data_IF_428761983433
#
_entry.id   IF_428761983433
#
_cell.length_a   1.000
_cell.length_b   1.000
_cell.length_c   1.000
_cell.angle_alpha   90.00
_cell.angle_beta   90.00
_cell.angle_gamma   90.00
#
_symmetry.space_group_name_H-M   'P 1'
#
loop_
_entity.id
_entity.type
_entity.pdbx_description
1 polymer ?
#
# COMPACT_ATOMS: atom_id res chain seq x y z
N UNK A 1 9.75 -36.87 -4.94
CA UNK A 1 8.77 -35.70 -5.28
C UNK A 1 9.94 -34.92 -5.20
N UNK A 2 11.01 -34.62 -6.35
CA UNK A 2 11.70 -33.24 -6.28
C UNK A 2 11.30 -31.86 -6.34
N UNK A 3 11.36 -31.03 -5.48
CA UNK A 3 11.27 -29.90 -5.26
C UNK A 3 12.16 -29.40 -6.03
N UNK A 4 11.72 -28.76 -7.40
CA UNK A 4 12.54 -27.86 -7.96
C UNK A 4 12.18 -26.58 -7.06
N UNK A 5 13.70 -25.72 -7.17
CA UNK A 5 13.58 -24.19 -6.33
C UNK A 5 12.87 -23.83 -7.59
N UNK A 6 11.48 -23.12 -7.35
CA UNK A 6 10.84 -22.09 -8.14
C UNK A 6 12.09 -21.17 -8.14
N UNK A 7 12.45 -20.82 -9.36
CA UNK A 7 13.04 -19.49 -10.35
C UNK A 7 12.81 -18.79 -9.31
N UNK A 8 13.68 -17.62 -8.37
CA UNK A 8 13.57 -16.30 -7.83
C UNK A 8 13.01 -15.86 -8.60
N UNK A 9 11.56 -15.23 -8.21
CA UNK A 9 10.63 -14.37 -8.81
C UNK A 9 11.46 -13.23 -9.27
N UNK A 10 11.86 -13.71 -10.55
CA UNK A 10 12.41 -12.49 -11.75
C UNK A 10 11.87 -10.91 -10.74
N UNK A 11 12.45 -10.21 -10.34
CA UNK A 11 12.21 -8.97 -9.57
C UNK A 11 11.12 -8.52 -10.78
N UNK A 12 9.92 -8.54 -10.61
CA UNK A 12 9.24 -6.99 -10.47
C UNK A 12 8.62 -6.22 -9.55
N UNK A 13 9.14 -6.10 -8.22
CA UNK A 13 8.98 -5.07 -7.35
C UNK A 13 9.47 -3.87 -7.57
N UNK A 14 10.93 -4.00 -8.08
CA UNK A 14 11.33 -2.61 -8.26
C UNK A 14 10.14 -2.05 -9.41
N UNK A 15 9.68 -2.12 -10.24
CA UNK A 15 8.76 -1.39 -10.92
C UNK A 15 7.62 -0.80 -10.03
N UNK A 16 6.89 -1.92 -9.82
CA UNK A 16 5.55 -1.48 -9.08
C UNK A 16 5.57 -0.79 -7.52
N UNK A 17 6.41 -1.26 -6.74
CA UNK A 17 6.64 -0.79 -5.33
C UNK A 17 7.61 0.61 -5.97
N UNK A 18 8.41 1.01 -6.71
CA UNK A 18 8.64 2.46 -7.14
C UNK A 18 7.85 3.24 -7.53
N UNK A 19 7.06 2.66 -8.31
CA UNK A 19 5.62 3.82 -9.02
C UNK A 19 5.09 4.27 -7.73
N UNK A 20 4.70 3.12 -6.69
CA UNK A 20 3.99 3.60 -5.81
C UNK A 20 4.15 4.54 -4.75
N UNK A 21 5.57 4.19 -4.39
CA UNK A 21 6.54 5.28 -3.89
C UNK A 21 6.69 6.60 -4.07
N UNK A 22 6.84 6.45 -5.74
CA UNK A 22 7.00 7.82 -6.20
C UNK A 22 5.77 8.45 -6.52
N UNK A 23 4.47 7.83 -6.78
CA UNK A 23 3.30 8.28 -6.65
C UNK A 23 2.45 9.33 -5.20
N UNK A 24 3.36 8.30 -3.79
CA UNK A 24 2.76 8.84 -2.80
C UNK A 24 3.39 10.25 -2.68
N UNK A 25 5.26 9.74 -3.02
CA UNK A 25 6.06 11.53 -2.69
C UNK A 25 5.14 12.49 -3.36
N UNK A 26 4.71 12.27 -4.82
CA UNK A 26 3.80 13.74 -5.21
C UNK A 26 2.34 14.39 -4.72
N UNK A 27 1.98 13.34 -4.02
CA UNK A 27 1.18 13.46 -2.59
C UNK A 27 1.69 14.16 -1.54
N UNK A 28 3.02 14.26 -1.12
CA UNK A 28 3.89 14.79 0.09
C UNK A 28 3.69 13.65 0.28
N UNK A 29 3.37 12.43 0.38
CA UNK A 29 3.40 11.25 1.39
C UNK A 29 4.66 10.13 1.55
N UNK A 30 5.34 11.01 2.58
CA UNK A 30 7.01 10.50 2.56
C UNK A 30 7.02 9.44 3.34
N UNK A 31 7.82 8.40 2.76
CA UNK A 31 8.18 7.67 4.47
C UNK A 31 9.88 8.39 5.34
N UNK A 32 9.58 9.59 4.63
CA UNK A 32 10.81 10.21 5.53
C UNK A 32 12.01 9.49 5.75
N UNK A 33 12.63 8.37 4.87
CA UNK A 33 13.80 7.80 5.25
C UNK A 33 13.88 6.32 5.47
N UNK A 34 12.43 6.16 6.18
CA UNK A 34 13.00 5.22 6.90
C UNK A 34 12.17 4.07 6.36
N UNK A 35 12.94 2.75 5.93
CA UNK A 35 12.76 1.70 6.22
C UNK A 35 11.14 0.58 6.27
N UNK A 36 11.29 1.15 7.57
CA UNK A 36 10.22 0.85 8.22
C UNK A 36 8.69 1.25 8.07
N UNK A 37 8.66 2.25 7.72
CA UNK A 37 7.47 3.06 6.85
C UNK A 37 7.51 3.03 5.41
N UNK A 38 8.34 2.74 4.84
CA UNK A 38 8.16 2.51 3.11
C UNK A 38 7.43 0.75 3.10
N UNK A 39 7.93 0.12 4.05
CA UNK A 39 7.23 -1.50 4.47
C UNK A 39 5.61 -1.32 4.68
N UNK A 40 5.39 -0.51 5.68
CA UNK A 40 3.93 -0.35 6.35
C UNK A 40 3.28 0.37 4.97
N UNK A 41 3.48 1.15 4.23
CA UNK A 41 2.74 1.73 3.03
C UNK A 41 2.51 0.52 2.16
N UNK A 42 3.69 -0.04 1.46
CA UNK A 42 3.97 -1.38 0.46
C UNK A 42 2.57 -2.52 1.30
N UNK A 43 2.63 -2.78 2.54
CA UNK A 43 1.49 -3.59 2.89
C UNK A 43 0.49 -3.17 2.80
N UNK A 44 -0.21 -1.58 3.48
CA UNK A 44 -1.23 -0.91 3.35
C UNK A 44 -1.47 -1.20 1.50
N UNK A 45 -0.46 -0.68 1.12
CA UNK A 45 -1.33 -0.41 -0.25
C UNK A 45 -1.66 -2.36 -1.49
N UNK A 46 -0.90 -2.97 -0.91
CA UNK A 46 -1.07 -4.34 -1.28
C UNK A 46 -2.42 -5.14 -0.49
N UNK A 47 -2.61 -4.49 0.90
CA UNK A 47 -4.21 -4.72 1.16
C UNK A 47 -4.76 -3.94 0.69
N UNK A 48 -5.36 -3.01 0.51
CA UNK A 48 -6.05 -1.65 -0.39
C UNK A 48 -6.49 -2.78 -1.61
N UNK A 49 -5.49 -3.28 -2.86
CA UNK A 49 -5.85 -4.09 -3.66
C UNK A 49 -6.32 -5.18 -3.32
N UNK A 50 -5.88 -6.20 -2.26
CA UNK A 50 -6.89 -7.24 -1.91
C UNK A 50 -8.75 -7.02 -1.76
N UNK A 51 -8.77 -6.01 -0.67
CA UNK A 51 -9.88 -5.67 -0.12
C UNK A 51 -10.79 -5.20 -1.39
N UNK A 52 -9.98 -4.35 -2.34
CA UNK A 52 -10.95 -3.65 -4.05
C UNK A 52 -11.35 -5.01 -4.82
N UNK A 53 -10.60 -5.99 -4.80
CA UNK A 53 -10.98 -7.36 -6.26
C UNK A 53 -11.98 -8.43 -5.86
N UNK A 54 -12.34 -9.03 -6.75
CA UNK A 54 -12.93 -10.20 -6.68
C UNK A 54 -12.57 -11.11 -5.47
N UNK A 55 -13.22 -11.75 -4.62
CA UNK A 55 -14.88 -11.81 -4.99
C UNK A 55 -15.49 -11.29 -4.27
N UNK A 56 -15.43 -10.15 -3.17
CA UNK A 56 -16.13 -9.33 -2.60
C UNK A 56 -15.57 -7.96 -2.55
N UNK A 57 -15.44 -7.26 -3.93
CA UNK A 57 -14.87 -5.91 -3.60
C UNK A 57 -15.43 -4.68 -2.45
N UNK A 58 -14.34 -4.29 -1.57
CA UNK A 58 -15.06 -3.50 -0.88
C UNK A 58 -15.28 -1.99 -1.62
N UNK A 59 -15.75 -1.10 -1.04
CA UNK A 59 -15.76 0.43 -1.38
C UNK A 59 -14.09 1.17 -1.42
N UNK A 60 -14.13 2.18 -2.00
CA UNK A 60 -13.15 3.01 -1.71
C UNK A 60 -12.99 3.35 -0.34
N UNK A 61 -13.80 3.94 -0.13
CA UNK A 61 -14.43 4.71 1.54
C UNK A 61 -13.92 3.38 2.48
N UNK A 62 -14.23 2.20 2.26
CA UNK A 62 -13.98 1.56 3.45
C UNK A 62 -12.43 1.30 3.42
N UNK A 63 -11.85 0.93 2.46
CA UNK A 63 -10.36 1.04 2.12
C UNK A 63 -9.77 2.01 2.93
N UNK A 64 -10.60 3.58 2.68
CA UNK A 64 -9.86 4.23 3.29
C UNK A 64 -9.63 4.46 5.01
N UNK A 65 -10.87 4.52 5.10
CA UNK A 65 -11.26 4.12 7.03
C UNK A 65 -10.42 3.03 7.44
N UNK A 66 -9.69 1.51 6.57
CA UNK A 66 -9.11 0.84 7.36
C UNK A 66 -7.83 0.99 7.15
N UNK A 67 -7.47 2.12 6.48
CA UNK A 67 -5.87 2.80 6.50
C UNK A 67 -5.40 3.66 7.21
N UNK A 68 -6.69 4.80 7.81
CA UNK A 68 -6.45 5.63 8.94
C UNK A 68 -6.44 4.69 10.23
N UNK A 69 -7.83 3.40 9.90
CA UNK A 69 -7.66 2.28 11.62
C UNK A 69 -6.22 1.78 11.81
N UNK A 70 -5.73 1.36 10.90
CA UNK A 70 -4.10 0.63 10.29
C UNK A 70 -3.10 1.59 11.57
N UNK A 71 -2.99 3.12 10.76
CA UNK A 71 -2.19 3.99 11.39
C UNK A 71 -2.38 4.08 12.52
N UNK A 72 -3.85 4.17 12.82
CA UNK A 72 -4.06 4.56 14.31
C UNK A 72 -3.75 3.31 15.69
N UNK A 73 -3.74 2.23 15.25
CA UNK A 73 -3.57 0.76 16.01
C UNK A 73 -1.64 0.94 15.82
N UNK A 74 -0.86 1.05 14.86
CA UNK A 74 0.32 1.53 14.51
C UNK A 74 0.99 2.74 15.47
N UNK A 75 0.18 3.87 15.68
CA UNK A 75 0.42 4.79 16.50
C UNK A 75 0.49 3.98 18.19
N UNK A 76 -0.64 3.40 18.46
CA UNK A 76 -1.07 3.05 19.50
C UNK A 76 -0.36 1.43 20.12
N UNK A 77 0.41 1.19 19.22
CA UNK A 77 1.41 0.14 19.04
C UNK A 77 2.90 0.67 19.51
N UNK A 78 3.13 2.31 19.46
CA UNK A 78 4.31 2.81 19.58
C UNK A 78 4.82 3.53 17.90
N UNK A 79 5.11 2.79 17.18
CA UNK A 79 4.99 2.95 15.60
C UNK A 79 5.18 4.43 15.25
N UNK A 80 6.38 5.40 14.77
CA UNK A 80 6.43 6.56 15.03
C UNK A 80 6.27 6.73 13.24
N UNK A 81 5.27 7.09 13.07
CA UNK A 81 4.82 7.69 11.61
C UNK A 81 5.37 9.30 11.56
N UNK A 82 6.00 9.69 10.53
CA UNK A 82 5.91 10.78 9.85
C UNK A 82 4.91 12.16 9.94
N UNK A 83 3.61 11.55 9.78
CA UNK A 83 2.95 12.41 10.10
C UNK A 83 1.27 11.63 10.08
N UNK A 84 0.19 12.25 10.80
CA UNK A 84 -0.83 11.54 10.46
C UNK A 84 -1.78 11.46 9.25
N UNK A 85 -2.06 10.51 8.62
CA UNK A 85 -2.53 10.65 7.65
C UNK A 85 -4.23 11.06 7.37
N UNK A 86 -4.28 12.21 6.44
CA UNK A 86 -5.67 13.06 6.32
C UNK A 86 -6.55 11.53 5.71
N UNK A 87 -7.97 11.97 5.70
CA UNK A 87 -8.49 11.45 4.64
C UNK A 87 -8.44 11.43 2.88
N UNK A 88 -7.68 12.41 2.67
CA UNK A 88 -6.97 13.08 0.96
C UNK A 88 -5.93 11.86 0.99
N UNK A 89 -4.82 11.85 2.18
CA UNK A 89 -3.58 10.96 2.30
C UNK A 89 -4.04 9.78 1.68
N UNK A 90 -5.14 8.97 3.07
CA UNK A 90 -5.32 7.89 2.54
C UNK A 90 -5.74 7.12 1.55
N UNK A 91 -7.19 8.17 1.11
CA UNK A 91 -7.53 7.95 -0.28
C UNK A 91 -6.43 7.74 -1.42
N UNK A 92 -5.68 8.97 -1.33
CA UNK A 92 -4.36 9.13 -2.41
C UNK A 92 -3.31 7.94 -2.62
N UNK A 93 -3.24 7.25 -1.09
CA UNK A 93 -2.81 6.13 -1.01
C UNK A 93 -3.41 4.45 -1.67
N UNK A 94 -4.52 4.57 -1.29
CA UNK A 94 -5.61 3.44 -1.77
C UNK A 94 -5.43 3.39 -3.56
N UNK A 95 -5.78 4.68 -4.24
CA UNK A 95 -5.32 4.99 -5.49
C UNK A 95 -4.64 4.85 -6.48
N UNK A 96 -3.14 5.15 -5.83
CA UNK A 96 -2.08 5.29 -5.77
C UNK A 96 -1.42 3.22 -5.88
N UNK A 97 -2.23 2.69 -4.47
CA UNK A 97 -1.97 1.52 -4.90
C UNK A 97 -2.51 0.64 -6.07
N UNK A 98 -3.91 1.05 -6.22
CA UNK A 98 -4.46 0.37 -7.18
C UNK A 98 -3.89 0.65 -8.99
N UNK A 99 -3.78 2.05 -9.01
CA UNK A 99 -2.31 2.14 -9.93
C UNK A 99 -1.12 1.40 -9.89
N UNK A 100 -0.60 1.02 -9.58
CA UNK A 100 0.75 0.35 -9.25
C UNK A 100 0.70 -0.99 -9.17
N UNK A 101 -0.81 -1.80 -8.22
CA UNK A 101 -0.75 -3.37 -7.80
C UNK A 101 -1.74 -3.94 -8.42
N UNK A 102 -2.85 -3.24 -8.62
CA UNK A 102 -3.66 -3.40 -9.45
C UNK A 102 -4.67 -3.44 -10.46
N UNK A 103 -4.03 -2.62 -11.34
CA UNK A 103 -4.62 -1.52 -12.30
C UNK A 103 -5.79 -1.97 -13.15
N UNK A 104 -6.21 -3.62 -12.89
CA UNK A 104 -7.76 -3.63 -13.32
C UNK A 104 -8.35 -3.18 -12.60
N UNK A 105 -7.98 -3.05 -11.20
CA UNK A 105 -9.40 -2.22 -10.17
C UNK A 105 -9.20 -1.22 -10.89
N UNK A 106 -8.51 0.07 -11.55
CA UNK A 106 -9.15 1.32 -11.88
C UNK A 106 -10.00 1.13 -12.94
N UNK A 107 -10.35 0.37 -13.37
CA UNK A 107 -11.03 0.22 -14.74
C UNK A 107 -12.48 0.40 -14.89
#
# INVERSE_FOLDING_TARGET
MTISPSAAALAPADGADAQFLATLDSYGITDNGKAAIRQRFMELGHHSCFLLLPPRPQSLELTVTNILDAQTQDIAAGNRWPKRLSHDDAEHLAEAAVGAYCPSAAK
#
